data_IF_195806447757
#
_entry.id   IF_195806447757
#
_cell.length_a   1.000
_cell.length_b   1.000
_cell.length_c   1.000
_cell.angle_alpha   90.00
_cell.angle_beta   90.00
_cell.angle_gamma   90.00
#
_symmetry.space_group_name_H-M   'P 1'
#
loop_
_entity.id
_entity.type
_entity.pdbx_description
1 polymer ?
#
# COMPACT_ATOMS: atom_id res chain seq x y z
N UNK A 1 -38.28 59.90 5.07
CA UNK A 1 -38.71 58.76 3.51
C UNK A 1 -37.87 59.41 2.11
N UNK A 2 -37.24 58.42 2.14
CA UNK A 2 -35.88 58.48 1.15
C UNK A 2 -36.07 58.97 -0.58
N UNK A 3 -35.38 59.61 -1.04
CA UNK A 3 -36.09 60.27 -2.68
C UNK A 3 -35.81 58.83 -3.70
N UNK A 4 -36.60 59.60 -4.72
CA UNK A 4 -36.49 58.87 -6.41
C UNK A 4 -35.35 59.19 -6.64
N UNK A 5 -34.83 58.31 -7.38
CA UNK A 5 -34.00 58.60 -8.85
C UNK A 5 -33.82 57.20 -9.38
N UNK A 6 -34.05 57.40 -10.98
CA UNK A 6 -33.80 55.81 -11.97
C UNK A 6 -32.52 56.46 -12.18
N UNK A 7 -31.77 55.81 -12.38
CA UNK A 7 -30.63 55.82 -13.79
C UNK A 7 -30.06 54.88 -13.75
N UNK A 8 -29.91 54.18 -14.76
CA UNK A 8 -29.52 52.85 -16.08
C UNK A 8 -28.14 53.50 -16.60
N UNK A 9 -26.33 52.69 -16.07
CA UNK A 9 -25.42 52.73 -16.53
C UNK A 9 -25.14 51.80 -16.69
N UNK A 10 -24.97 51.68 -18.72
CA UNK A 10 -24.18 50.84 -18.88
C UNK A 10 -22.69 51.09 -19.20
N UNK A 11 -22.14 50.14 -18.48
CA UNK A 11 -20.70 50.49 -18.24
C UNK A 11 -19.76 48.65 -19.59
N UNK A 12 -19.40 49.41 -21.07
CA UNK A 12 -18.70 48.23 -21.42
C UNK A 12 -17.28 48.55 -21.22
N UNK A 13 -16.83 47.43 -20.26
CA UNK A 13 -15.40 47.86 -20.01
C UNK A 13 -14.61 46.52 -20.69
N UNK A 14 -13.98 47.07 -21.51
CA UNK A 14 -13.13 46.03 -22.66
C UNK A 14 -12.18 46.23 -21.64
N UNK A 15 -12.09 45.10 -20.89
CA UNK A 15 -9.97 44.57 -19.84
C UNK A 15 -9.33 43.55 -21.10
N UNK A 16 -8.43 43.36 -21.76
CA UNK A 16 -7.48 42.62 -21.96
C UNK A 16 -6.55 42.09 -21.33
N UNK A 17 -7.20 41.06 -20.59
CA UNK A 17 -6.18 40.64 -19.78
C UNK A 17 -5.77 39.66 -20.60
N UNK A 18 -4.22 40.07 -20.68
CA UNK A 18 -3.25 38.66 -20.80
C UNK A 18 -3.18 37.88 -19.88
N UNK A 19 -3.85 36.50 -20.32
CA UNK A 19 -3.48 35.43 -19.45
C UNK A 19 -2.00 34.98 -19.70
N UNK A 20 -1.43 35.12 -18.33
CA UNK A 20 -0.32 34.55 -18.50
C UNK A 20 -0.20 32.91 -18.15
N UNK A 21 0.10 32.48 -19.31
CA UNK A 21 0.17 30.83 -19.19
C UNK A 21 1.47 30.13 -18.13
N UNK A 22 0.76 30.18 -17.05
CA UNK A 22 1.98 29.44 -16.36
C UNK A 22 2.42 28.11 -16.65
N UNK A 23 3.50 27.81 -16.58
CA UNK A 23 3.97 26.70 -17.00
C UNK A 23 3.50 25.66 -16.25
N UNK A 24 2.25 24.72 -16.56
CA UNK A 24 1.45 23.35 -15.82
C UNK A 24 3.11 22.64 -15.84
N UNK A 25 3.77 22.43 -14.67
CA UNK A 25 4.81 21.94 -14.00
C UNK A 25 3.75 20.19 -13.65
N UNK A 26 4.26 19.67 -15.60
CA UNK A 26 4.01 17.87 -15.47
C UNK A 26 4.66 17.74 -14.08
N UNK A 27 3.67 17.42 -12.91
CA UNK A 27 4.16 16.04 -11.84
C UNK A 27 4.57 15.20 -12.73
N UNK A 28 6.01 14.59 -12.58
CA UNK A 28 6.32 13.53 -12.64
C UNK A 28 6.47 12.58 -12.17
N UNK A 29 5.00 12.41 -11.63
CA UNK A 29 4.83 10.85 -10.91
C UNK A 29 5.55 9.60 -11.21
N UNK A 30 6.59 9.33 -10.71
CA UNK A 30 7.17 8.06 -10.76
C UNK A 30 6.05 7.01 -11.17
N UNK A 31 6.44 6.71 -12.15
CA UNK A 31 5.58 5.59 -12.73
C UNK A 31 5.93 4.04 -12.47
N UNK A 32 5.95 4.20 -11.40
CA UNK A 32 5.56 2.69 -10.26
C UNK A 32 4.36 2.50 -10.25
N UNK A 33 4.12 1.27 -10.20
CA UNK A 33 2.74 0.31 -10.03
C UNK A 33 2.09 0.61 -8.66
N UNK A 34 1.13 1.65 -8.13
CA UNK A 34 0.95 2.09 -7.25
C UNK A 34 0.65 0.68 -6.12
N UNK A 35 1.36 0.96 -4.97
CA UNK A 35 1.29 -0.58 -4.35
C UNK A 35 -0.56 -1.26 -4.40
N UNK A 36 -1.13 -0.42 -4.35
CA UNK A 36 -2.54 -0.83 -3.95
C UNK A 36 -3.03 -1.09 -3.08
N UNK A 37 -2.71 -0.59 -1.64
CA UNK A 37 -3.12 -0.82 -0.47
C UNK A 37 -3.18 0.18 0.38
N UNK A 38 -3.34 1.00 1.41
CA UNK A 38 -2.65 2.22 1.94
C UNK A 38 -2.49 0.81 3.48
N UNK A 39 -3.09 -0.03 3.68
CA UNK A 39 -2.41 -0.67 5.07
C UNK A 39 -1.28 -0.74 5.30
N UNK A 40 -0.78 -1.30 6.11
CA UNK A 40 0.88 -1.73 7.10
C UNK A 40 0.91 -2.76 6.23
N UNK A 41 1.85 -3.25 5.61
CA UNK A 41 2.35 -4.31 5.21
C UNK A 41 3.40 -5.13 6.40
N UNK A 42 2.74 -5.49 7.42
CA UNK A 42 3.97 -6.15 8.03
C UNK A 42 4.36 -8.01 7.37
N UNK A 43 6.01 -7.76 7.67
CA UNK A 43 6.45 -9.04 7.04
C UNK A 43 7.09 -9.65 8.05
N UNK A 44 7.17 -11.14 8.13
CA UNK A 44 7.65 -12.09 9.19
C UNK A 44 9.09 -12.23 8.83
N UNK A 45 10.10 -11.59 9.50
CA UNK A 45 11.59 -12.12 9.41
C UNK A 45 11.74 -12.90 10.34
N UNK A 46 12.02 -14.24 10.24
CA UNK A 46 12.77 -15.38 11.12
C UNK A 46 14.02 -15.16 11.39
N UNK A 47 14.01 -15.83 12.19
CA UNK A 47 14.94 -15.92 13.21
C UNK A 47 16.81 -17.03 12.51
N UNK A 48 16.13 -17.34 11.20
CA UNK A 48 17.31 -18.05 10.55
C UNK A 48 18.00 -16.81 8.90
N UNK A 49 18.66 -17.34 8.62
CA UNK A 49 19.38 -16.09 7.85
C UNK A 49 18.57 -15.71 6.03
N UNK A 50 18.13 -17.26 5.46
CA UNK A 50 17.50 -17.25 4.27
C UNK A 50 16.19 -16.77 4.68
N UNK A 51 15.71 -16.90 5.33
CA UNK A 51 14.32 -16.65 5.66
C UNK A 51 14.39 -14.76 6.30
N UNK A 52 15.37 -14.53 6.59
CA UNK A 52 15.76 -12.60 6.90
C UNK A 52 15.91 -11.75 5.80
N UNK A 53 16.86 -13.11 5.04
CA UNK A 53 17.29 -11.87 3.83
C UNK A 53 16.14 -11.86 3.04
N UNK A 54 15.43 -13.14 3.25
CA UNK A 54 13.81 -12.96 1.83
C UNK A 54 12.81 -11.79 2.24
N UNK A 55 12.69 -11.51 3.68
CA UNK A 55 11.72 -10.49 4.37
C UNK A 55 12.26 -9.54 4.08
N UNK A 56 13.53 -8.65 4.22
CA UNK A 56 14.02 -7.67 3.85
C UNK A 56 14.38 -7.74 2.44
N UNK A 57 14.19 -8.23 1.30
CA UNK A 57 14.43 -7.86 -0.27
C UNK A 57 12.90 -8.05 -0.61
N UNK A 58 11.99 -8.47 0.03
CA UNK A 58 10.14 -8.02 0.10
C UNK A 58 10.36 -6.69 0.53
N UNK A 59 10.86 -6.34 1.79
CA UNK A 59 10.50 -4.91 2.23
C UNK A 59 10.94 -4.43 1.38
N UNK A 60 12.46 -4.20 0.54
CA UNK A 60 12.80 -3.12 -0.35
C UNK A 60 11.88 -2.91 -1.31
N UNK A 61 11.53 -4.11 -1.85
CA UNK A 61 10.90 -4.52 -2.97
C UNK A 61 9.55 -3.60 -2.92
N UNK A 62 8.59 -3.66 -1.81
CA UNK A 62 7.21 -3.25 -1.74
C UNK A 62 7.51 -1.60 -1.37
N UNK A 63 8.39 -1.14 -0.47
CA UNK A 63 9.02 -0.14 -0.18
C UNK A 63 9.32 0.39 -1.23
N UNK A 64 10.24 0.64 -1.95
CA UNK A 64 11.13 1.03 -2.73
C UNK A 64 10.31 1.09 -3.85
N UNK A 65 10.08 -0.10 -4.35
CA UNK A 65 9.47 -0.41 -5.79
C UNK A 65 8.11 -0.10 -5.66
N UNK A 66 7.25 0.04 -4.95
CA UNK A 66 5.56 0.12 -5.08
C UNK A 66 4.78 1.39 -3.85
N UNK A 67 6.05 1.78 -3.36
CA UNK A 67 5.71 2.43 -2.08
C UNK A 67 4.85 2.36 -1.20
N UNK A 68 4.93 1.03 -0.67
CA UNK A 68 4.35 0.51 -0.05
C UNK A 68 4.37 1.02 1.68
N UNK A 69 3.59 1.01 2.63
CA UNK A 69 4.32 1.74 4.08
C UNK A 69 4.82 -0.44 4.32
N UNK A 70 5.60 -0.37 5.06
CA UNK A 70 6.42 -2.23 5.38
C UNK A 70 6.79 -2.01 6.97
N UNK A 71 6.73 -2.94 7.61
CA UNK A 71 7.31 -3.17 8.76
C UNK A 71 7.69 -4.51 8.97
N UNK A 72 8.94 -4.78 9.50
CA UNK A 72 9.79 -6.10 9.47
C UNK A 72 9.30 -6.52 10.79
N UNK A 73 8.71 -7.81 11.37
CA UNK A 73 8.10 -8.08 12.75
C UNK A 73 9.01 -9.53 12.51
N UNK A 74 9.22 -9.60 14.03
CA UNK A 74 9.88 -10.76 14.33
C UNK A 74 9.11 -12.11 14.45
N UNK A 75 9.51 -13.22 13.62
CA UNK A 75 8.80 -14.21 13.58
C UNK A 75 9.48 -15.25 13.64
N UNK A 76 8.71 -16.86 13.81
CA UNK A 76 9.05 -18.24 14.13
C UNK A 76 8.31 -19.35 13.63
N UNK A 77 8.39 -19.94 13.01
CA UNK A 77 7.60 -21.09 12.38
C UNK A 77 6.23 -21.20 13.17
N UNK A 78 5.88 -21.66 14.41
CA UNK A 78 5.13 -21.98 15.15
C UNK A 78 4.05 -20.70 15.55
N UNK A 79 4.82 -19.72 16.17
CA UNK A 79 3.69 -18.73 16.51
C UNK A 79 3.12 -17.96 14.86
N UNK A 80 4.32 -17.98 14.01
CA UNK A 80 4.06 -16.86 12.87
C UNK A 80 2.73 -18.08 11.58
N UNK A 81 2.81 -19.28 11.99
CA UNK A 81 1.54 -20.04 11.05
C UNK A 81 0.78 -20.16 12.25
N UNK A 82 0.43 -19.71 13.40
CA UNK A 82 -0.62 -19.65 14.00
C UNK A 82 -1.56 -18.67 14.36
N UNK A 83 -0.63 -17.30 13.92
CA UNK A 83 -1.12 -16.03 13.87
C UNK A 83 -1.68 -15.95 12.58
N UNK A 84 -1.34 -16.07 11.65
CA UNK A 84 -1.30 -16.03 10.05
C UNK A 84 -2.64 -17.07 10.41
N UNK A 85 -2.95 -18.02 10.46
CA UNK A 85 -4.30 -18.77 10.85
C UNK A 85 -5.10 -18.30 11.17
N UNK A 86 -5.12 -18.25 12.53
CA UNK A 86 -6.26 -17.08 13.37
C UNK A 86 -6.42 -15.68 13.50
N UNK A 87 -5.48 -14.73 12.83
CA UNK A 87 -5.87 -13.79 13.08
C UNK A 87 -5.70 -12.80 11.53
N UNK A 88 -4.68 -13.95 10.31
CA UNK A 88 -4.33 -13.11 9.36
C UNK A 88 -3.17 -12.08 9.32
N UNK A 89 -2.75 -12.39 10.56
CA UNK A 89 -1.30 -11.53 10.54
C UNK A 89 -0.30 -12.02 11.18
N UNK A 90 1.03 -12.02 10.58
CA UNK A 90 1.66 -10.42 9.98
C UNK A 90 1.37 -10.71 8.23
N UNK A 91 0.86 -9.72 7.44
CA UNK A 91 0.70 -9.82 6.17
C UNK A 91 1.36 -10.55 5.22
N UNK A 92 2.33 -10.91 5.10
CA UNK A 92 3.19 -11.57 4.32
C UNK A 92 4.40 -12.51 5.30
N UNK A 93 4.77 -13.92 5.05
CA UNK A 93 5.78 -14.68 5.46
C UNK A 93 6.94 -15.19 4.57
N UNK A 94 7.36 -14.42 4.25
CA UNK A 94 8.37 -14.83 2.91
C UNK A 94 8.86 -16.51 2.58
N UNK A 95 9.50 -16.63 3.71
CA UNK A 95 9.47 -18.15 3.67
C UNK A 95 9.31 -18.62 5.19
N UNK A 96 8.08 -19.50 5.00
CA UNK A 96 7.42 -20.31 5.93
C UNK A 96 6.77 -22.11 5.59
N UNK A 97 7.62 -22.87 6.43
CA UNK A 97 7.46 -24.44 6.33
C UNK A 97 6.38 -24.72 6.79
N UNK A 98 4.99 -25.10 6.41
CA UNK A 98 4.21 -25.62 6.68
C UNK A 98 3.91 -26.89 7.37
N UNK A 99 5.12 -28.12 6.75
CA UNK A 99 5.06 -29.24 7.13
C UNK A 99 4.91 -29.98 8.12
N UNK A 100 4.76 -29.20 9.31
CA UNK A 100 4.31 -29.94 10.93
C UNK A 100 2.95 -29.39 10.82
N UNK A 101 2.22 -28.38 10.02
CA UNK A 101 0.91 -28.32 10.21
C UNK A 101 0.14 -28.05 8.74
N UNK A 102 0.09 -28.97 8.07
CA UNK A 102 -0.08 -29.36 6.83
C UNK A 102 -1.48 -29.14 6.86
N UNK A 103 -2.14 -30.13 7.52
CA UNK A 103 -3.61 -30.62 7.56
C UNK A 103 -4.33 -28.82 7.95
N UNK A 104 -3.92 -28.49 9.13
CA UNK A 104 -4.71 -26.52 9.43
C UNK A 104 -3.88 -26.03 8.48
N UNK A 105 -3.30 -25.60 7.85
CA UNK A 105 -2.84 -24.87 6.50
C UNK A 105 -3.75 -25.26 5.48
N UNK A 106 -3.84 -26.13 4.85
CA UNK A 106 -4.87 -26.49 3.90
C UNK A 106 -6.01 -26.08 4.17
N UNK A 107 -6.65 -26.21 5.15
CA UNK A 107 -7.53 -25.83 5.76
C UNK A 107 -7.92 -24.23 5.80
N UNK A 108 -6.82 -23.94 6.29
CA UNK A 108 -6.88 -22.30 6.12
C UNK A 108 -6.69 -21.67 4.77
N UNK A 109 -6.30 -22.74 3.69
CA UNK A 109 -6.18 -22.08 2.35
C UNK A 109 -7.55 -22.34 2.07
N UNK A 110 -8.26 -23.04 2.12
CA UNK A 110 -9.53 -23.70 1.99
C UNK A 110 -10.34 -22.53 2.23
N UNK A 111 -10.54 -22.07 3.68
CA UNK A 111 -11.10 -21.37 3.97
C UNK A 111 -11.02 -19.59 3.81
N UNK A 112 -9.79 -19.41 3.27
CA UNK A 112 -9.40 -17.99 2.94
C UNK A 112 -8.68 -17.20 3.89
N UNK A 113 -8.57 -17.86 4.95
CA UNK A 113 -7.76 -17.30 6.06
C UNK A 113 -6.25 -16.99 5.89
N UNK A 114 -5.70 -18.09 5.00
CA UNK A 114 -4.16 -17.58 4.05
C UNK A 114 -4.62 -18.02 2.85
N UNK A 115 -3.58 -17.16 1.93
CA UNK A 115 -3.18 -17.94 0.23
C UNK A 115 -1.83 -18.12 0.35
N UNK A 116 -1.42 -19.19 -0.64
CA UNK A 116 -0.14 -19.26 -0.94
C UNK A 116 0.28 -17.96 -1.99
N UNK A 117 1.63 -17.44 -1.69
CA UNK A 117 1.82 -16.51 -3.33
C UNK A 117 2.75 -17.26 -3.94
N UNK A 118 3.30 -18.35 -3.72
CA UNK A 118 4.94 -18.60 -4.01
C UNK A 118 4.96 -20.58 -3.34
N UNK A 119 5.67 -21.45 -4.13
CA UNK A 119 5.89 -22.77 -3.91
C UNK A 119 7.02 -22.19 -2.77
N UNK A 120 7.07 -23.27 -1.62
CA UNK A 120 7.82 -23.46 -0.28
C UNK A 120 9.37 -24.20 -1.38
N UNK A 121 10.39 -23.29 -1.01
CA UNK A 121 11.50 -23.81 -1.80
C UNK A 121 12.05 -25.45 -1.18
#
# INVERSE_FOLDING_TARGET
>A
MVFKFSRTFVSLGLALGLVAAAPTAAQAGSHGVPCGTDRLIDIAEMSWPSAAALAQIHAIILKEGFGCNVEIVAGDTVPTSASLLAKGTPAIAPELWTGTIQDAWDRGVASGAVSVAGLAI
#
